data_IF_818478531415
#
_entry.id   IF_818478531415
#
_cell.length_a   1.000
_cell.length_b   1.000
_cell.length_c   1.000
_cell.angle_alpha   90.00
_cell.angle_beta   90.00
_cell.angle_gamma   90.00
#
_symmetry.space_group_name_H-M   'P 1'
#
loop_
_entity.id
_entity.type
_entity.pdbx_description
1 polymer ?
#
# COMPACT_ATOMS: atom_id res chain seq x y z
N UNK A 1 22.59 78.06 -46.78
CA UNK A 1 21.71 77.56 -46.94
C UNK A 1 22.01 75.70 -46.76
N UNK A 2 21.71 74.94 -45.87
CA UNK A 2 22.15 73.90 -45.77
C UNK A 2 20.69 72.81 -45.30
N UNK A 3 20.54 72.18 -45.75
CA UNK A 3 19.36 71.33 -45.98
C UNK A 3 19.51 69.67 -44.62
N UNK A 4 18.64 70.20 -43.70
CA UNK A 4 18.51 68.95 -42.61
C UNK A 4 18.08 67.72 -42.96
N UNK A 5 19.44 66.64 -42.76
CA UNK A 5 18.78 65.13 -42.63
C UNK A 5 18.87 64.40 -41.70
N UNK A 6 16.79 64.03 -42.07
CA UNK A 6 16.56 63.12 -40.85
C UNK A 6 16.94 61.89 -40.74
N UNK A 7 17.62 61.71 -40.03
CA UNK A 7 18.43 60.25 -39.32
C UNK A 7 17.05 59.33 -38.79
N UNK A 8 16.96 58.41 -40.03
CA UNK A 8 16.02 56.89 -39.59
C UNK A 8 16.60 56.09 -38.38
N UNK A 9 15.80 56.06 -37.29
CA UNK A 9 15.75 55.04 -36.42
C UNK A 9 15.61 53.55 -36.28
N UNK A 10 16.54 52.86 -37.22
CA UNK A 10 16.74 51.72 -37.23
C UNK A 10 16.28 50.72 -36.01
N UNK A 11 14.56 49.89 -36.04
CA UNK A 11 14.47 49.26 -35.09
C UNK A 11 15.13 48.13 -34.82
N UNK A 12 16.30 47.79 -34.27
CA UNK A 12 16.77 46.58 -34.33
C UNK A 12 15.34 45.39 -33.39
N UNK A 13 14.81 45.15 -34.32
CA UNK A 13 13.98 43.23 -33.81
C UNK A 13 15.56 42.67 -32.45
N UNK A 14 14.50 42.44 -31.69
CA UNK A 14 15.07 41.71 -30.31
C UNK A 14 14.53 40.22 -31.61
N UNK A 15 15.95 39.56 -31.64
CA UNK A 15 15.91 38.25 -31.50
C UNK A 15 15.93 37.57 -30.02
N UNK A 16 14.55 37.09 -30.65
CA UNK A 16 14.03 36.00 -29.15
C UNK A 16 14.60 34.81 -29.21
N UNK A 17 15.92 34.38 -28.72
CA UNK A 17 16.04 33.61 -28.10
C UNK A 17 15.36 32.48 -27.97
N UNK A 18 15.00 31.45 -28.32
CA UNK A 18 13.64 30.50 -27.52
C UNK A 18 14.65 29.95 -26.51
N UNK A 19 14.25 29.79 -25.29
CA UNK A 19 14.38 29.06 -24.35
C UNK A 19 14.76 27.34 -24.56
N UNK A 20 15.39 26.80 -24.86
CA UNK A 20 15.70 25.18 -25.08
C UNK A 20 15.95 25.26 -23.53
N UNK A 21 14.25 25.00 -22.91
CA UNK A 21 14.54 24.14 -21.82
C UNK A 21 15.36 22.92 -22.65
N UNK A 22 16.44 22.72 -22.10
CA UNK A 22 17.58 20.89 -22.20
C UNK A 22 16.43 20.26 -21.10
N UNK A 23 15.53 19.59 -21.92
CA UNK A 23 14.69 18.61 -21.63
C UNK A 23 15.41 17.50 -20.89
N UNK A 24 15.72 17.43 -19.52
CA UNK A 24 16.79 16.81 -19.14
C UNK A 24 15.61 15.23 -19.07
N UNK A 25 16.30 14.37 -19.83
CA UNK A 25 15.55 13.12 -20.04
C UNK A 25 16.28 12.10 -18.90
N UNK A 26 14.97 12.15 -17.85
CA UNK A 26 15.64 11.36 -16.20
C UNK A 26 15.63 9.77 -16.87
N UNK A 27 16.63 9.20 -16.03
CA UNK A 27 16.23 7.70 -15.94
C UNK A 27 16.27 7.26 -14.76
N UNK A 28 15.23 6.78 -14.52
CA UNK A 28 14.55 5.68 -13.50
C UNK A 28 14.91 4.32 -13.60
N UNK A 29 15.24 3.84 -12.38
CA UNK A 29 15.54 2.39 -12.23
C UNK A 29 14.50 1.76 -10.87
N UNK A 30 13.43 1.03 -11.20
CA UNK A 30 12.42 1.41 -9.76
C UNK A 30 12.47 -0.13 -9.41
N UNK A 31 12.35 -0.54 -8.00
CA UNK A 31 12.34 -1.59 -7.42
C UNK A 31 11.04 -1.84 -6.50
N UNK A 32 10.03 -2.60 -6.99
CA UNK A 32 8.46 -2.78 -6.75
C UNK A 32 8.92 -4.45 -5.87
N UNK A 33 8.79 -5.12 -5.03
CA UNK A 33 8.78 -6.56 -5.11
C UNK A 33 7.56 -7.12 -4.65
N UNK A 34 6.40 -6.73 -4.85
CA UNK A 34 5.38 -7.15 -4.07
C UNK A 34 4.27 -6.61 -5.20
N UNK A 35 2.66 -7.20 -5.23
CA UNK A 35 1.78 -6.70 -6.06
C UNK A 35 1.39 -5.07 -5.49
N UNK A 36 1.63 -5.09 -3.76
CA UNK A 36 0.76 -3.78 -3.58
C UNK A 36 2.06 -2.85 -4.33
N UNK A 37 3.28 -3.00 -4.16
CA UNK A 37 4.26 -2.18 -4.70
C UNK A 37 4.48 -1.63 -5.87
N UNK A 38 3.71 -3.04 -6.95
CA UNK A 38 3.20 -2.89 -8.49
C UNK A 38 2.27 -1.86 -8.96
N UNK A 39 1.45 -1.87 -8.05
CA UNK A 39 -0.05 -0.40 -7.62
C UNK A 39 0.58 0.30 -7.80
N UNK A 40 1.85 0.77 -6.71
CA UNK A 40 2.09 2.25 -6.47
C UNK A 40 3.00 2.41 -7.31
N UNK A 41 4.00 1.61 -7.59
CA UNK A 41 5.17 1.80 -8.80
C UNK A 41 4.38 2.20 -10.16
N UNK A 42 2.97 1.68 -10.69
CA UNK A 42 2.27 2.17 -11.91
C UNK A 42 1.96 3.27 -11.80
N UNK A 43 1.22 3.89 -11.07
CA UNK A 43 0.85 5.41 -10.19
C UNK A 43 1.95 6.32 -10.46
N UNK A 44 3.05 5.82 -9.46
CA UNK A 44 4.50 6.97 -9.38
C UNK A 44 4.98 6.69 -11.24
N UNK A 45 5.26 5.68 -11.97
CA UNK A 45 5.39 5.99 -13.18
C UNK A 45 4.24 7.02 -13.94
N UNK A 46 3.42 6.81 -13.84
CA UNK A 46 2.55 7.66 -14.36
C UNK A 46 2.47 9.49 -14.30
N UNK A 47 2.66 9.49 -12.88
CA UNK A 47 2.90 10.73 -12.39
C UNK A 47 4.54 11.85 -12.84
N UNK A 48 5.58 10.31 -13.50
CA UNK A 48 6.88 10.91 -13.32
C UNK A 48 6.74 11.27 -15.03
N UNK A 49 6.08 10.48 -15.86
CA UNK A 49 5.96 10.70 -16.97
C UNK A 49 5.08 11.75 -17.66
N UNK A 50 4.37 12.46 -16.46
CA UNK A 50 3.54 13.98 -16.72
C UNK A 50 4.21 14.99 -16.84
N UNK A 51 5.46 14.50 -15.95
CA UNK A 51 6.01 15.49 -15.59
C UNK A 51 7.55 15.88 -16.64
N UNK A 52 8.08 14.74 -17.21
CA UNK A 52 9.02 14.42 -18.09
C UNK A 52 8.69 13.39 -18.97
N UNK A 53 7.81 13.64 -20.42
CA UNK A 53 7.42 13.02 -21.38
C UNK A 53 9.09 12.21 -21.58
N UNK A 54 9.84 12.53 -21.45
CA UNK A 54 10.92 11.74 -21.92
C UNK A 54 11.81 11.08 -21.27
N UNK A 55 11.12 10.46 -20.21
CA UNK A 55 11.80 9.63 -18.50
C UNK A 55 12.00 8.64 -19.28
N UNK A 56 13.04 7.92 -19.08
CA UNK A 56 13.36 6.12 -18.92
C UNK A 56 13.03 5.58 -17.86
N UNK A 57 12.60 4.71 -18.02
CA UNK A 57 12.50 3.88 -17.05
C UNK A 57 13.03 1.92 -17.23
N UNK A 58 13.43 1.64 -16.27
CA UNK A 58 13.62 0.57 -16.43
C UNK A 58 13.19 -0.18 -14.94
N UNK A 59 12.81 -1.46 -14.59
CA UNK A 59 11.89 -1.51 -13.53
C UNK A 59 11.95 -3.16 -12.83
N UNK A 60 11.48 -3.79 -11.81
CA UNK A 60 11.17 -5.01 -11.29
C UNK A 60 10.06 -4.27 -10.56
N UNK A 61 8.83 -5.32 -11.14
CA UNK A 61 7.39 -5.13 -10.63
C UNK A 61 6.62 -6.21 -12.06
N UNK A 62 5.61 -5.50 -11.92
CA UNK A 62 4.46 -5.97 -12.44
C UNK A 62 3.95 -5.59 -13.57
N UNK A 63 2.61 -6.59 -14.01
CA UNK A 63 1.84 -5.81 -15.37
C UNK A 63 1.08 -4.36 -15.60
N UNK A 64 1.38 -4.12 -14.05
CA UNK A 64 0.92 -2.52 -13.89
C UNK A 64 1.91 -1.69 -14.33
N UNK A 65 2.81 -1.53 -13.60
CA UNK A 65 3.99 -0.85 -14.02
C UNK A 65 4.49 -0.98 -15.19
N UNK A 66 4.62 -2.60 -16.41
CA UNK A 66 4.73 -2.26 -17.84
C UNK A 66 3.85 -1.83 -18.30
N UNK A 67 2.49 -1.47 -18.11
CA UNK A 67 1.64 -0.84 -18.82
C UNK A 67 1.52 0.83 -18.48
N UNK A 68 1.74 0.82 -17.60
CA UNK A 68 1.95 2.63 -16.94
C UNK A 68 3.76 2.77 -17.91
N UNK A 69 4.54 2.32 -17.60
CA UNK A 69 6.06 2.79 -18.19
C UNK A 69 6.35 2.60 -19.95
N UNK A 70 5.56 1.61 -20.63
CA UNK A 70 5.17 0.89 -22.09
C UNK A 70 6.66 0.08 -22.38
N UNK A 71 7.44 -0.37 -21.30
CA UNK A 71 8.10 -1.61 -21.21
C UNK A 71 8.15 -2.47 -20.21
N UNK A 72 8.14 -3.55 -20.52
CA UNK A 72 8.50 -4.97 -19.75
C UNK A 72 9.73 -4.82 -18.50
N UNK A 73 8.69 -5.77 -17.39
CA UNK A 73 9.70 -5.27 -16.16
C UNK A 73 10.77 -6.77 -16.48
N UNK A 74 12.34 -6.36 -16.23
CA UNK A 74 13.35 -6.94 -15.82
C UNK A 74 12.75 -7.95 -15.58
N UNK A 75 12.37 -8.53 -14.10
CA UNK A 75 11.85 -9.27 -13.42
C UNK A 75 10.09 -8.72 -13.07
N UNK A 76 9.58 -10.01 -12.93
CA UNK A 76 8.22 -9.41 -12.81
C UNK A 76 8.19 -9.92 -11.04
N UNK A 77 7.54 -9.50 -10.03
CA UNK A 77 7.74 -9.44 -8.27
C UNK A 77 7.34 -10.95 -8.13
N UNK A 78 6.33 -11.20 -9.13
CA UNK A 78 6.08 -12.97 -8.55
C UNK A 78 6.93 -13.92 -8.73
N UNK A 79 8.59 -13.56 -9.19
CA UNK A 79 9.62 -14.00 -9.01
C UNK A 79 10.39 -13.87 -8.10
N UNK A 80 9.96 -12.78 -7.50
CA UNK A 80 10.25 -12.16 -6.04
C UNK A 80 9.77 -12.10 -4.83
N UNK A 81 8.65 -12.95 -4.68
CA UNK A 81 7.75 -13.00 -3.43
C UNK A 81 8.33 -14.44 -2.62
N UNK A 82 9.42 -14.59 -2.09
CA UNK A 82 10.08 -15.53 -1.30
C UNK A 82 9.84 -14.96 0.43
N UNK A 83 8.56 -14.89 0.82
CA UNK A 83 8.50 -14.76 2.16
C UNK A 83 8.41 -15.96 2.77
N UNK A 84 8.55 -15.56 3.94
CA UNK A 84 8.90 -16.92 5.38
C UNK A 84 10.37 -17.52 5.39
N UNK A 85 10.80 -17.83 6.36
CA UNK A 85 12.85 -18.77 6.49
C UNK A 85 12.45 -19.68 5.77
N UNK A 86 11.49 -20.52 5.82
CA UNK A 86 11.95 -21.46 4.83
C UNK A 86 11.99 -21.36 3.22
N UNK A 87 10.85 -20.70 2.61
CA UNK A 87 10.97 -20.14 1.02
C UNK A 87 12.20 -19.64 0.89
N UNK A 88 12.87 -18.22 2.15
CA UNK A 88 13.89 -18.11 1.53
C UNK A 88 15.35 -18.79 1.71
N UNK A 89 15.34 -19.78 2.73
CA UNK A 89 16.61 -20.86 2.39
C UNK A 89 16.27 -21.59 1.09
N UNK A 90 15.42 -22.17 1.08
CA UNK A 90 14.92 -23.36 -0.26
C UNK A 90 15.18 -22.34 -1.40
N UNK A 91 15.03 -21.43 -1.66
CA UNK A 91 15.33 -20.13 -2.88
C UNK A 91 16.22 -19.16 -3.15
N UNK A 92 17.71 -19.65 -2.33
CA UNK A 92 18.44 -18.38 -1.63
C UNK A 92 19.40 -18.35 -3.23
N UNK A 93 19.30 -19.01 -4.10
CA UNK A 93 20.17 -19.24 -5.43
C UNK A 93 19.58 -18.43 -5.96
N UNK A 94 18.30 -18.52 -6.49
CA UNK A 94 17.04 -17.03 -7.19
C UNK A 94 17.20 -15.90 -6.76
N UNK A 95 17.59 -15.83 -5.34
CA UNK A 95 17.63 -14.33 -5.09
C UNK A 95 19.13 -13.85 -5.32
N UNK A 96 19.97 -14.01 -5.09
CA UNK A 96 21.68 -14.23 -5.57
C UNK A 96 21.16 -13.92 -6.99
N UNK A 97 20.97 -14.65 -8.06
CA UNK A 97 20.39 -14.67 -9.49
C UNK A 97 20.15 -13.50 -9.55
N UNK A 98 18.34 -13.12 -8.85
CA UNK A 98 17.52 -11.84 -9.31
C UNK A 98 18.74 -10.34 -8.28
N UNK A 99 19.19 -11.00 -7.63
CA UNK A 99 20.31 -9.74 -7.12
C UNK A 99 21.08 -8.98 -8.03
N UNK A 100 22.24 -10.43 -8.66
CA UNK A 100 23.22 -10.11 -9.82
C UNK A 100 22.32 -9.26 -10.90
N UNK A 101 21.40 -10.06 -11.76
CA UNK A 101 20.65 -9.49 -12.64
C UNK A 101 20.35 -7.79 -12.05
N UNK A 102 19.80 -7.59 -11.06
CA UNK A 102 19.47 -5.91 -11.01
C UNK A 102 20.80 -5.26 -10.51
N UNK A 103 21.87 -5.78 -10.23
CA UNK A 103 22.76 -4.99 -10.15
C UNK A 103 23.34 -5.13 -11.83
N UNK A 104 23.53 -5.91 -12.38
CA UNK A 104 24.00 -5.59 -13.67
C UNK A 104 23.34 -4.61 -15.13
N UNK A 105 21.66 -4.76 -14.48
CA UNK A 105 20.42 -3.62 -15.15
C UNK A 105 21.01 -2.15 -14.51
N UNK A 106 21.44 -2.24 -13.76
CA UNK A 106 21.71 -1.24 -12.73
C UNK A 106 22.91 -0.45 -13.47
N UNK A 107 24.15 -0.34 -13.97
CA UNK A 107 25.32 -0.51 -14.28
C UNK A 107 25.19 -0.15 -15.99
N UNK A 108 24.54 -1.30 -16.34
CA UNK A 108 24.15 -0.83 -17.65
C UNK A 108 23.58 0.25 -18.43
N UNK A 109 22.16 0.09 -17.14
CA UNK A 109 21.61 1.94 -17.90
C UNK A 109 21.78 2.56 -17.09
N UNK A 110 22.89 3.12 -16.23
CA UNK A 110 23.29 4.28 -15.44
C UNK A 110 22.43 5.05 -15.02
N UNK A 111 21.29 5.17 -14.07
CA UNK A 111 19.91 5.56 -13.72
C UNK A 111 20.46 7.10 -13.18
N UNK A 112 19.49 7.97 -13.25
CA UNK A 112 19.70 9.39 -12.70
C UNK A 112 19.39 9.40 -11.12
N UNK A 113 17.83 8.27 -10.93
CA UNK A 113 17.26 8.08 -9.69
C UNK A 113 16.85 6.75 -9.41
N UNK A 114 17.36 6.32 -8.57
CA UNK A 114 16.82 4.96 -8.22
C UNK A 114 15.94 4.86 -6.94
N UNK A 115 14.40 4.29 -7.55
CA UNK A 115 13.31 4.27 -6.48
C UNK A 115 12.98 3.31 -5.82
N UNK A 116 13.15 3.02 -4.60
CA UNK A 116 12.64 1.42 -4.01
C UNK A 116 11.27 1.97 -2.79
N UNK A 117 10.12 0.86 -3.71
CA UNK A 117 9.03 0.46 -2.91
C UNK A 117 9.26 -0.43 -1.68
N UNK A 118 8.57 -0.16 -0.79
CA UNK A 118 8.43 -1.26 0.15
C UNK A 118 9.96 -2.29 0.34
N UNK A 119 9.86 -3.58 0.42
CA UNK A 119 10.54 -4.67 0.45
C UNK A 119 11.58 -4.50 1.01
N UNK A 120 11.87 -3.77 2.08
CA UNK A 120 12.96 -3.56 2.73
C UNK A 120 13.93 -4.51 2.65
N UNK A 121 13.80 -6.03 2.75
CA UNK A 121 14.86 -7.06 3.05
C UNK A 121 16.15 -7.35 1.36
N UNK A 122 15.40 -6.87 0.41
CA UNK A 122 15.85 -6.51 -0.86
C UNK A 122 16.29 -5.32 -1.08
N UNK A 123 15.64 -4.42 -1.09
CA UNK A 123 15.97 -2.77 -1.42
C UNK A 123 16.92 -1.79 -0.72
N UNK A 124 16.87 -2.27 0.90
CA UNK A 124 18.09 -1.66 1.44
C UNK A 124 19.72 -2.05 1.62
N UNK A 125 19.48 -3.89 0.55
CA UNK A 125 20.58 -4.04 0.30
C UNK A 125 21.68 -3.78 -0.99
N UNK A 126 20.48 -3.31 -2.14
CA UNK A 126 20.51 -2.92 -3.40
C UNK A 126 20.80 -1.17 -2.97
N UNK A 127 19.96 -0.78 -2.28
CA UNK A 127 20.87 0.62 -1.86
C UNK A 127 22.37 0.82 -1.72
N UNK A 128 22.59 -0.12 -0.82
CA UNK A 128 24.23 -0.27 -0.35
C UNK A 128 24.76 -0.56 -1.79
N UNK A 129 24.51 -0.96 -2.30
CA UNK A 129 24.94 -1.32 -3.59
C UNK A 129 25.06 -0.24 -4.36
N UNK A 130 23.97 0.65 -4.84
CA UNK A 130 23.82 1.22 -5.85
C UNK A 130 24.55 2.25 -5.06
N UNK A 131 25.15 3.18 -3.87
CA UNK A 131 26.05 3.82 -3.09
C UNK A 131 27.54 3.62 -2.99
N UNK A 132 27.52 2.24 -3.40
CA UNK A 132 29.53 2.04 -3.36
C UNK A 132 29.31 1.94 -5.10
N UNK A 133 28.28 1.47 -5.67
CA UNK A 133 28.94 1.43 -7.80
C UNK A 133 29.10 2.70 -8.61
N UNK A 134 27.75 3.32 -8.10
CA UNK A 134 26.87 4.89 -8.77
C UNK A 134 26.80 5.70 -7.87
N UNK A 135 28.09 6.02 -6.87
CA UNK A 135 27.48 7.39 -5.70
C UNK A 135 27.12 8.64 -6.63
N UNK A 136 26.63 8.94 -7.96
CA UNK A 136 26.01 9.85 -8.53
C UNK A 136 24.32 9.66 -8.45
N UNK A 137 24.10 8.52 -8.30
CA UNK A 137 22.46 7.91 -8.52
C UNK A 137 22.02 8.40 -6.84
N UNK A 138 20.90 9.32 -7.03
CA UNK A 138 20.07 9.64 -5.87
C UNK A 138 19.54 8.14 -5.60
N UNK A 139 19.00 7.93 -4.47
CA UNK A 139 18.09 6.97 -3.87
C UNK A 139 17.54 7.24 -3.17
N UNK A 140 15.62 7.35 -3.50
CA UNK A 140 14.58 7.58 -3.09
C UNK A 140 14.07 6.51 -2.80
N UNK A 141 13.27 6.39 -1.56
CA UNK A 141 12.73 5.56 -0.76
C UNK A 141 11.01 5.84 -0.57
N UNK A 142 10.29 4.85 -1.43
CA UNK A 142 9.22 5.39 -1.31
C UNK A 142 8.17 4.42 -0.46
N UNK A 143 7.27 4.25 0.15
CA UNK A 143 6.51 3.72 1.26
C UNK A 143 7.48 2.95 2.00
N UNK A 144 8.09 3.73 2.98
CA UNK A 144 8.40 2.96 4.29
C UNK A 144 8.51 1.91 5.42
N UNK A 145 9.71 1.20 5.70
CA UNK A 145 9.45 -0.15 5.89
C UNK A 145 8.76 0.93 7.53
N UNK A 146 8.24 -0.16 7.88
CA UNK A 146 7.64 -0.27 9.17
C UNK A 146 8.84 -0.83 10.61
N UNK A 147 9.08 0.41 10.41
CA UNK A 147 10.63 0.28 11.36
C UNK A 147 10.09 0.40 12.80
N UNK A 148 9.04 1.32 12.78
CA UNK A 148 8.19 1.58 14.32
C UNK A 148 7.29 0.31 14.94
N UNK A 149 6.89 -0.93 13.71
CA UNK A 149 6.79 -1.67 14.21
C UNK A 149 7.76 -2.85 14.78
N UNK A 150 9.05 -3.32 14.07
CA UNK A 150 10.10 -3.88 14.23
C UNK A 150 11.39 -4.43 13.32
N UNK A 151 12.37 -4.61 13.66
CA UNK A 151 13.90 -4.68 13.18
C UNK A 151 14.31 -3.04 12.72
N UNK A 152 13.88 -2.40 13.77
CA UNK A 152 14.51 -0.67 13.87
C UNK A 152 15.65 -0.40 13.51
N UNK A 153 16.33 -1.80 13.77
CA UNK A 153 18.11 -1.60 13.42
C UNK A 153 18.58 -1.70 11.62
N UNK A 154 17.47 -1.41 10.88
CA UNK A 154 17.72 -1.04 9.43
C UNK A 154 17.65 0.64 9.38
N UNK A 155 17.32 0.92 10.11
CA UNK A 155 17.49 2.57 10.35
C UNK A 155 19.15 2.73 10.37
N UNK A 156 19.77 2.52 10.64
CA UNK A 156 21.33 2.42 10.13
C UNK A 156 21.90 2.44 8.68
N UNK A 157 21.24 1.57 7.84
CA UNK A 157 21.51 1.59 6.65
C UNK A 157 20.83 2.45 5.93
N UNK A 158 19.20 2.68 6.11
CA UNK A 158 18.65 3.82 5.42
C UNK A 158 19.53 4.98 6.04
N UNK A 159 20.01 5.50 6.72
CA UNK A 159 20.92 6.77 7.23
C UNK A 159 21.98 6.71 6.29
N UNK A 160 22.20 5.89 5.46
CA UNK A 160 23.14 5.78 5.00
C UNK A 160 23.48 5.62 4.11
N UNK A 161 22.47 5.08 3.17
CA UNK A 161 22.83 4.15 1.63
C UNK A 161 20.99 5.08 0.81
N UNK A 162 19.98 5.61 2.24
CA UNK A 162 18.77 6.00 1.34
C UNK A 162 19.36 7.66 1.52
N UNK A 163 18.97 8.87 0.15
CA UNK A 163 18.83 9.81 0.51
C UNK A 163 18.04 10.82 1.17
N UNK A 164 16.41 10.29 0.01
CA UNK A 164 15.20 11.17 0.41
C UNK A 164 14.35 9.73 0.78
N UNK A 165 13.58 9.73 1.72
CA UNK A 165 12.28 8.84 2.03
C UNK A 165 11.00 9.37 2.08
N UNK A 166 10.04 9.08 1.48
CA UNK A 166 8.50 9.26 1.18
C UNK A 166 7.37 8.45 1.72
N UNK A 167 6.89 8.76 3.41
CA UNK A 167 6.30 8.00 4.20
C UNK A 167 4.40 8.08 3.64
N UNK A 168 4.01 7.09 4.22
CA UNK A 168 2.87 7.17 3.80
C UNK A 168 1.71 7.28 5.24
N UNK A 169 2.43 7.42 6.40
CA UNK A 169 1.71 7.34 7.51
C UNK A 169 2.14 8.81 8.13
N UNK A 170 1.61 9.77 8.40
CA UNK A 170 1.58 11.09 9.14
C UNK A 170 2.85 10.55 10.42
N UNK A 171 2.14 9.70 11.37
CA UNK A 171 3.45 9.91 12.29
C UNK A 171 5.20 9.09 12.78
N UNK A 172 4.75 8.42 11.23
CA UNK A 172 6.38 8.25 10.92
C UNK A 172 7.08 9.61 10.66
N UNK A 173 6.64 10.49 10.23
CA UNK A 173 7.87 11.42 10.29
C UNK A 173 7.99 12.28 11.77
N UNK A 174 7.02 11.88 12.44
CA UNK A 174 7.98 12.36 14.29
C UNK A 174 8.64 10.98 14.28
N UNK A 175 8.41 10.30 14.44
CA UNK A 175 8.95 8.78 14.47
C UNK A 175 10.66 8.76 13.65
N UNK A 176 10.76 8.82 12.67
CA UNK A 176 11.95 8.99 11.83
C UNK A 176 12.91 9.94 12.11
N UNK A 177 12.33 11.23 12.24
CA UNK A 177 12.61 13.09 13.02
C UNK A 177 13.45 12.63 14.50
N UNK A 178 12.42 12.22 15.36
CA UNK A 178 13.06 11.87 16.54
C UNK A 178 14.38 10.87 17.02
N UNK A 179 14.95 10.03 16.06
CA UNK A 179 16.07 9.23 15.69
C UNK A 179 16.83 10.03 14.36
N UNK A 180 17.09 11.06 14.68
CA UNK A 180 17.76 11.88 13.44
C UNK A 180 18.10 11.41 12.13
N UNK A 181 16.57 11.55 11.34
CA UNK A 181 16.44 11.01 10.00
C UNK A 181 15.37 11.81 9.61
N UNK A 182 14.89 12.75 8.27
CA UNK A 182 14.41 13.17 8.41
C UNK A 182 13.56 12.69 7.26
N UNK A 183 12.46 12.51 6.80
CA UNK A 183 11.18 12.12 6.17
C UNK A 183 10.30 12.98 5.73
N UNK A 184 9.90 13.09 4.41
CA UNK A 184 8.58 13.56 4.10
C UNK A 184 7.06 12.86 3.88
N UNK A 185 6.93 13.04 4.18
CA UNK A 185 5.01 12.68 4.43
C UNK A 185 3.94 13.38 3.08
N UNK A 186 3.99 12.29 2.17
CA UNK A 186 3.34 12.49 0.90
C UNK A 186 1.95 12.21 0.89
N UNK A 187 1.29 11.69 1.77
CA UNK A 187 -0.25 11.14 1.81
C UNK A 187 -0.02 9.79 1.86
N UNK A 188 -1.33 9.38 1.70
CA UNK A 188 -1.72 7.63 1.58
C UNK A 188 -2.09 7.19 0.71
N UNK A 189 -1.86 6.31 -0.19
CA UNK A 189 -2.10 5.72 -1.36
C UNK A 189 -3.56 5.04 -1.23
N UNK A 190 -3.89 4.68 0.38
CA UNK A 190 -5.49 4.17 0.43
C UNK A 190 -6.76 5.44 0.14
N UNK A 191 -5.92 6.14 0.41
CA UNK A 191 -6.89 7.38 0.34
C UNK A 191 -7.24 7.71 -0.90
N UNK A 192 -6.35 7.85 -1.95
CA UNK A 192 -6.33 7.76 -3.47
C UNK A 192 -7.15 6.66 -4.04
N UNK A 193 -6.75 5.48 -3.67
CA UNK A 193 -7.36 4.27 -4.54
C UNK A 193 -9.20 4.57 -4.01
N UNK A 194 -9.62 4.69 -2.55
CA UNK A 194 -11.09 4.98 -2.07
C UNK A 194 -11.56 5.81 -2.51
N UNK A 195 -10.85 7.00 -2.52
CA UNK A 195 -11.43 8.60 -3.00
C UNK A 195 -11.65 8.00 -4.23
N UNK A 196 -11.05 7.71 -5.60
CA UNK A 196 -11.28 7.12 -7.27
C UNK A 196 -12.66 6.34 -6.73
N UNK A 197 -12.19 5.17 -6.04
CA UNK A 197 -13.35 4.37 -6.62
C UNK A 197 -15.08 5.06 -6.03
N UNK A 198 -14.92 5.92 -4.68
CA UNK A 198 -16.19 6.33 -3.88
C UNK A 198 -16.65 7.31 -5.27
N UNK A 199 -16.24 8.30 -6.20
CA UNK A 199 -16.07 9.09 -7.40
C UNK A 199 -16.44 8.12 -8.88
N UNK A 200 -16.58 6.68 -8.59
CA UNK A 200 -17.27 6.01 -10.18
C UNK A 200 -18.93 5.64 -9.43
N UNK A 201 -19.22 5.74 -10.68
CA UNK A 201 -20.99 5.66 -10.32
C UNK A 201 -20.86 4.07 -9.88
N UNK A 202 -21.90 3.91 -8.92
CA UNK A 202 -22.41 2.47 -8.71
C UNK A 202 -23.39 2.13 -8.32
N UNK A 203 -23.95 0.81 -8.83
CA UNK A 203 -25.26 0.81 -8.83
C UNK A 203 -25.25 -0.22 -7.85
N UNK A 204 -25.80 -0.33 -6.41
CA UNK A 204 -26.03 -1.65 -5.47
C UNK A 204 -26.97 -2.40 -6.02
N UNK A 205 -28.02 -2.04 -6.44
CA UNK A 205 -29.01 -3.08 -7.13
C UNK A 205 -28.63 -4.01 -7.89
N UNK A 206 -27.74 -3.67 -9.07
CA UNK A 206 -26.78 -4.68 -10.13
C UNK A 206 -25.93 -5.06 -9.20
N UNK A 207 -24.89 -4.33 -8.07
CA UNK A 207 -23.90 -5.40 -7.66
C UNK A 207 -24.43 -6.17 -7.09
N UNK A 208 -25.55 -6.23 -6.15
CA UNK A 208 -26.33 -7.11 -5.29
C UNK A 208 -26.81 -8.68 -6.33
N UNK A 209 -27.83 -8.10 -7.71
CA UNK A 209 -28.02 -8.95 -8.40
C UNK A 209 -27.22 -9.86 -9.04
N UNK A 210 -26.03 -8.89 -9.39
CA UNK A 210 -24.49 -9.83 -9.91
C UNK A 210 -23.85 -11.22 -8.77
N UNK A 211 -24.09 -10.56 -8.23
CA UNK A 211 -23.14 -11.33 -6.85
C UNK A 211 -24.28 -11.99 -6.35
N UNK A 212 -25.51 -12.49 -6.41
CA UNK A 212 -26.71 -13.37 -6.19
C UNK A 212 -26.86 -12.79 -4.37
N UNK A 213 -26.65 -11.66 -3.98
CA UNK A 213 -26.96 -11.01 -2.50
C UNK A 213 -28.46 -10.56 -2.89
N UNK A 214 -29.19 -10.51 -1.77
CA UNK A 214 -30.91 -10.21 -1.04
C UNK A 214 -30.27 -8.75 -0.48
N UNK A 215 -31.62 -8.22 0.05
CA UNK A 215 -31.95 -7.20 0.08
C UNK A 215 -31.20 -7.02 2.31
N UNK A 216 -31.10 -8.17 2.74
CA UNK A 216 -30.49 -7.86 3.88
C UNK A 216 -29.31 -7.53 4.11
N UNK A 217 -28.94 -6.56 5.31
CA UNK A 217 -27.64 -5.98 5.54
C UNK A 217 -26.20 -6.80 5.64
N UNK A 218 -25.10 -6.04 4.93
CA UNK A 218 -23.79 -7.28 4.80
C UNK A 218 -23.26 -7.07 5.80
N UNK A 219 -22.04 -8.44 6.13
CA UNK A 219 -21.41 -8.03 7.08
C UNK A 219 -20.12 -8.66 6.15
N UNK A 220 -19.33 -7.61 5.74
CA UNK A 220 -17.92 -8.02 4.83
C UNK A 220 -16.92 -9.00 5.49
N UNK A 221 -16.54 -9.92 5.10
CA UNK A 221 -15.45 -11.02 6.10
C UNK A 221 -14.58 -10.83 4.71
N UNK A 222 -12.84 -10.36 5.47
CA UNK A 222 -11.91 -9.86 4.99
C UNK A 222 -10.78 -10.64 5.31
N UNK A 223 -10.58 -12.30 5.09
CA UNK A 223 -10.26 -13.10 5.50
C UNK A 223 -8.09 -12.86 5.65
N UNK A 224 -8.18 -11.98 4.98
CA UNK A 224 -6.28 -11.90 4.55
C UNK A 224 -6.07 -11.67 3.36
N UNK A 225 -5.21 -11.67 2.85
CA UNK A 225 -4.08 -11.50 1.00
C UNK A 225 -3.48 -13.02 0.79
N UNK A 226 -3.30 -13.64 2.22
CA UNK A 226 -2.34 -14.89 2.28
C UNK A 226 -3.17 -15.89 2.19
N UNK A 227 -2.90 -17.23 1.53
CA UNK A 227 -3.48 -18.67 1.98
C UNK A 227 -3.38 -19.26 3.49
N UNK A 228 -2.37 -18.58 4.18
CA UNK A 228 -1.88 -19.35 5.63
C UNK A 228 -2.98 -17.94 6.36
N UNK A 229 -3.00 -17.13 6.44
CA UNK A 229 -4.34 -15.84 6.95
C UNK A 229 -5.52 -16.64 6.89
N UNK A 230 -6.09 -16.83 5.53
CA UNK A 230 -7.15 -17.32 5.06
C UNK A 230 -7.70 -18.49 5.52
N UNK A 231 -6.58 -19.45 5.71
CA UNK A 231 -7.02 -20.73 6.38
C UNK A 231 -7.33 -20.81 8.02
N UNK A 232 -6.40 -19.79 8.23
CA UNK A 232 -6.66 -19.42 10.03
C UNK A 232 -8.09 -18.61 10.49
N UNK A 233 -8.10 -17.68 9.62
CA UNK A 233 -9.75 -16.48 10.58
C UNK A 233 -10.85 -17.21 9.69
N UNK A 234 -10.77 -16.75 8.20
CA UNK A 234 -12.22 -17.57 7.83
C UNK A 234 -12.79 -18.95 8.23
N UNK A 235 -11.94 -19.88 9.10
CA UNK A 235 -13.48 -20.99 9.76
C UNK A 235 -13.74 -20.23 10.67
N UNK A 236 -13.76 -19.76 11.98
CA UNK A 236 -14.00 -18.62 12.74
C UNK A 236 -15.41 -17.63 12.33
N UNK A 237 -15.02 -16.83 10.96
CA UNK A 237 -15.89 -15.89 10.63
C UNK A 237 -17.15 -16.95 9.74
N UNK A 238 -16.88 -18.07 9.15
CA UNK A 238 -17.93 -18.27 8.59
C UNK A 238 -18.91 -19.20 10.02
N UNK A 239 -18.53 -19.74 10.64
CA UNK A 239 -18.92 -20.14 12.00
C UNK A 239 -19.93 -19.14 12.54
N UNK A 240 -19.17 -17.66 12.30
CA UNK A 240 -20.02 -16.58 13.10
C UNK A 240 -21.42 -16.27 12.30
N UNK A 241 -21.43 -16.25 10.69
CA UNK A 241 -22.56 -15.98 9.64
C UNK A 241 -24.02 -17.10 10.55
N UNK A 242 -23.68 -18.06 10.96
CA UNK A 242 -24.38 -18.95 11.63
C UNK A 242 -25.59 -18.61 12.60
N UNK A 243 -24.82 -17.46 13.27
CA UNK A 243 -25.73 -16.71 14.32
C UNK A 243 -26.52 -15.02 13.97
N UNK A 244 -26.66 -14.90 12.96
CA UNK A 244 -27.24 -13.74 12.02
C UNK A 244 -28.20 -13.71 10.94
N UNK A 245 -29.48 -14.36 11.46
CA UNK A 245 -29.98 -14.79 10.16
C UNK A 245 -30.49 -13.38 9.37
N UNK A 246 -30.51 -12.29 10.27
CA UNK A 246 -31.48 -11.40 9.27
C UNK A 246 -30.08 -10.45 8.28
N UNK A 247 -28.76 -11.23 8.60
CA UNK A 247 -27.61 -10.52 7.81
C UNK A 247 -27.29 -11.55 7.09
N UNK A 248 -26.81 -10.72 5.79
CA UNK A 248 -25.47 -11.98 5.08
C UNK A 248 -24.32 -11.53 5.12
N UNK A 249 -23.55 -12.85 5.39
CA UNK A 249 -21.89 -12.72 4.98
C UNK A 249 -21.11 -12.77 4.40
N UNK A 250 -20.67 -11.93 3.71
CA UNK A 250 -20.11 -11.85 2.30
C UNK A 250 -18.72 -11.73 2.08
N UNK A 251 -17.72 -12.43 1.63
CA UNK A 251 -16.45 -12.94 1.86
C UNK A 251 -15.95 -12.21 0.07
N UNK A 252 -15.15 -11.09 0.62
CA UNK A 252 -14.24 -10.49 -0.55
C UNK A 252 -12.82 -11.55 -0.41
N UNK A 253 -13.08 -12.41 -1.57
CA UNK A 253 -11.73 -13.15 -1.95
C UNK A 253 -10.71 -12.28 -2.48
N UNK A 254 -9.40 -12.98 -2.01
CA UNK A 254 -8.13 -12.01 -2.19
C UNK A 254 -7.83 -12.05 -3.42
N UNK A 255 -7.45 -10.91 -3.86
CA UNK A 255 -6.12 -11.35 -5.31
C UNK A 255 -5.46 -12.33 -5.85
N UNK A 256 -5.60 -13.23 -6.67
CA UNK A 256 -4.08 -14.14 -6.66
C UNK A 256 -4.50 -15.65 -5.78
N UNK A 257 -5.72 -15.63 -4.93
CA UNK A 257 -6.20 -17.14 -4.44
C UNK A 257 -7.07 -17.60 -5.22
N UNK A 258 -7.02 -19.09 -5.34
CA UNK A 258 -7.94 -19.49 -5.96
C UNK A 258 -9.24 -19.86 -5.60
N UNK A 259 -10.19 -19.62 -5.99
CA UNK A 259 -11.81 -20.33 -5.63
C UNK A 259 -11.41 -21.25 -5.25
N UNK A 260 -11.37 -22.35 -5.65
CA UNK A 260 -11.26 -24.21 -4.89
C UNK A 260 -10.98 -23.62 -3.54
N UNK A 261 -10.06 -22.96 -3.11
CA UNK A 261 -9.21 -22.89 -1.76
C UNK A 261 -10.54 -22.13 -1.01
N UNK A 262 -11.20 -21.38 -1.45
CA UNK A 262 -12.20 -20.47 -0.70
C UNK A 262 -13.11 -21.83 -0.16
N UNK A 263 -13.76 -22.11 -1.76
CA UNK A 263 -14.74 -23.26 -1.46
C UNK A 263 -14.44 -24.53 -0.50
N UNK A 264 -13.31 -24.84 -0.23
CA UNK A 264 -12.92 -26.00 0.69
C UNK A 264 -13.24 -25.22 2.27
N UNK A 265 -12.77 -23.89 2.19
CA UNK A 265 -13.00 -24.01 3.21
C UNK A 265 -14.29 -23.26 3.58
N UNK A 266 -15.10 -23.14 3.64
CA UNK A 266 -16.62 -22.17 3.71
C UNK A 266 -17.45 -23.62 3.03
N UNK A 267 -17.16 -24.66 2.57
CA UNK A 267 -17.93 -25.64 2.53
C UNK A 267 -19.64 -25.61 2.05
N UNK A 268 -20.74 -26.58 2.64
CA UNK A 268 -21.92 -25.95 2.19
C UNK A 268 -22.86 -24.94 3.32
N UNK A 269 -22.10 -23.81 3.42
CA UNK A 269 -22.75 -22.25 3.97
C UNK A 269 -23.96 -21.57 3.48
N UNK A 270 -24.14 -20.52 3.90
CA UNK A 270 -25.02 -19.23 3.49
C UNK A 270 -24.10 -18.22 3.24
N UNK A 271 -22.67 -18.52 3.63
CA UNK A 271 -21.80 -16.85 3.19
C UNK A 271 -21.51 -16.99 1.76
N UNK A 272 -21.46 -16.41 1.07
CA UNK A 272 -21.48 -15.74 -0.20
C UNK A 272 -19.83 -15.49 -0.44
N UNK A 273 -18.82 -15.85 -1.05
CA UNK A 273 -17.77 -15.19 -1.95
C UNK A 273 -17.84 -14.62 -2.74
N UNK A 274 -16.93 -13.18 -3.12
CA UNK A 274 -16.89 -12.28 -4.41
C UNK A 274 -15.77 -12.48 -4.57
N UNK A 275 -15.88 -12.57 -5.72
CA UNK A 275 -14.15 -12.32 -6.44
C UNK A 275 -13.70 -10.51 -6.91
N UNK A 276 -12.55 -9.68 -6.83
CA UNK A 276 -12.43 -9.23 -7.25
C UNK A 276 -13.14 -7.64 -7.24
N UNK A 277 -14.25 -8.20 -6.31
CA UNK A 277 -15.09 -7.00 -5.38
C UNK A 277 -15.00 -6.23 -4.16
N UNK A 278 -13.63 -6.33 -3.58
CA UNK A 278 -13.88 -5.72 -2.21
C UNK A 278 -14.51 -4.40 -1.63
N UNK A 279 -13.74 -3.44 -2.77
CA UNK A 279 -14.43 -2.20 -2.68
C UNK A 279 -15.80 -2.21 -3.07
N UNK A 280 -16.57 -2.19 -3.32
CA UNK A 280 -18.01 -2.34 -4.31
C UNK A 280 -18.66 -3.62 -2.83
N UNK A 281 -18.18 -4.46 -1.62
CA UNK A 281 -18.64 -4.95 -0.87
C UNK A 281 -18.41 -3.57 0.11
N UNK A 282 -17.45 -3.71 0.21
CA UNK A 282 -17.49 -2.26 1.76
C UNK A 282 -18.23 -1.37 1.22
N UNK A 283 -18.34 -0.60 0.25
CA UNK A 283 -18.89 0.39 -0.33
C UNK A 283 -20.38 0.36 0.73
N UNK A 284 -21.25 -1.09 0.37
CA UNK A 284 -22.63 -1.62 1.15
C UNK A 284 -22.46 -2.47 2.29
N UNK A 285 -21.63 -2.20 2.80
CA UNK A 285 -21.18 -3.39 3.84
C UNK A 285 -22.02 -2.32 4.94
N UNK A 286 -22.74 -3.18 6.40
CA UNK A 286 -23.27 -2.80 7.35
C UNK A 286 -22.26 -2.77 8.67
N UNK A 287 -21.41 -3.57 8.23
CA UNK A 287 -19.97 -3.78 8.93
C UNK A 287 -19.28 -5.04 9.15
N UNK A 288 -18.15 -5.52 9.46
CA UNK A 288 -16.85 -6.16 8.73
C UNK A 288 -16.03 -6.84 9.43
N UNK A 289 -15.70 -8.10 9.34
CA UNK A 289 -14.79 -8.88 9.99
C UNK A 289 -13.26 -8.64 9.40
N UNK A 290 -12.62 -8.16 9.83
CA UNK A 290 -11.25 -8.01 8.93
C UNK A 290 -9.94 -8.79 9.55
N UNK A 291 -8.95 -9.34 8.71
CA UNK A 291 -7.89 -9.79 9.14
C UNK A 291 -6.66 -8.22 9.16
N UNK A 292 -5.88 -8.11 10.49
CA UNK A 292 -4.97 -7.35 10.43
C UNK A 292 -3.99 -7.29 9.29
N UNK A 293 -4.21 -5.72 8.49
CA UNK A 293 -3.50 -5.73 7.15
C UNK A 293 -3.97 -4.15 6.39
N UNK A 294 -3.22 -4.23 5.51
CA UNK A 294 -4.10 -2.52 4.96
C UNK A 294 -5.31 -2.42 4.53
N UNK A 295 -6.26 -4.09 4.52
CA UNK A 295 -7.73 -3.81 4.50
C UNK A 295 -7.91 -3.25 5.81
N UNK A 296 -7.59 -3.02 7.21
CA UNK A 296 -8.33 -2.45 8.24
C UNK A 296 -8.27 -0.78 7.41
N UNK A 297 -7.52 -0.36 7.14
CA UNK A 297 -7.71 1.22 7.00
C UNK A 297 -8.46 1.56 5.44
N UNK A 298 -8.24 0.41 5.04
CA UNK A 298 -9.68 0.76 3.67
C UNK A 298 -10.74 0.57 4.07
N UNK A 299 -10.88 -0.53 5.21
CA UNK A 299 -12.43 -0.82 5.98
C UNK A 299 -12.67 0.73 6.39
N UNK A 300 -11.84 1.11 7.21
CA UNK A 300 -12.00 2.57 7.80
C UNK A 300 -12.12 3.57 6.58
N UNK A 301 -11.73 4.08 5.65
CA UNK A 301 -11.61 4.69 4.36
C UNK A 301 -13.20 4.91 4.03
N UNK A 302 -14.22 3.32 4.18
CA UNK A 302 -15.43 3.17 3.83
C UNK A 302 -16.30 3.86 4.61
N UNK A 303 -15.77 4.20 5.94
CA UNK A 303 -16.70 4.11 6.61
C UNK A 303 -17.35 2.68 7.49
N UNK A 304 -16.84 1.53 7.58
CA UNK A 304 -17.23 0.44 7.90
C UNK A 304 -17.04 0.32 9.28
N UNK A 305 -17.94 0.19 10.12
CA UNK A 305 -17.48 -0.26 11.55
C UNK A 305 -16.91 -1.84 11.46
N UNK A 306 -15.76 -2.24 12.16
CA UNK A 306 -15.52 -3.59 11.97
C UNK A 306 -14.57 -3.81 13.37
N UNK A 307 -14.29 -5.29 13.45
CA UNK A 307 -13.68 -6.25 13.96
C UNK A 307 -12.48 -6.80 13.77
N UNK A 308 -11.47 -5.91 14.38
CA UNK A 308 -10.19 -6.83 13.38
C UNK A 308 -9.36 -8.24 14.68
N UNK A 309 -9.08 -8.93 13.87
CA UNK A 309 -8.39 -10.07 14.02
C UNK A 309 -7.37 -10.62 13.29
N UNK A 310 -6.73 -11.16 14.44
CA UNK A 310 -5.83 -11.95 13.48
C UNK A 310 -4.97 -13.07 14.29
N UNK A 311 -4.49 -14.37 13.53
CA UNK A 311 -4.66 -15.70 14.21
C UNK A 311 -2.98 -15.76 13.92
N UNK A 312 -1.96 -15.60 15.13
CA UNK A 312 -0.35 -15.74 15.28
C UNK A 312 -0.36 -17.38 14.80
N UNK A 313 0.96 -17.71 14.11
CA UNK A 313 1.17 -19.04 14.22
C UNK A 313 1.87 -19.53 15.74
N UNK A 314 1.97 -20.28 16.45
CA UNK A 314 2.62 -20.27 17.56
C UNK A 314 1.80 -20.11 18.78
N UNK A 315 0.50 -19.81 18.56
CA UNK A 315 -0.51 -19.42 20.17
C UNK A 315 0.27 -18.64 21.11
N UNK A 316 -0.09 -19.28 22.14
CA UNK A 316 0.18 -18.60 23.81
C UNK A 316 1.72 -17.98 23.80
N UNK A 317 2.90 -18.76 22.63
CA UNK A 317 4.50 -18.27 22.96
C UNK A 317 4.58 -17.29 22.05
N UNK A 318 4.15 -17.29 20.93
CA UNK A 318 4.19 -16.19 20.47
C UNK A 318 3.82 -14.76 20.64
N UNK A 319 2.80 -14.99 21.48
CA UNK A 319 2.31 -13.57 22.17
C UNK A 319 2.67 -13.35 23.16
N UNK A 320 3.82 -14.02 23.99
CA UNK A 320 5.14 -14.21 24.88
C UNK A 320 5.74 -12.98 24.43
N UNK A 321 6.95 -13.48 23.24
CA UNK A 321 7.18 -12.92 22.26
C UNK A 321 7.14 -11.87 21.88
N UNK A 322 5.43 -11.71 21.60
CA UNK A 322 5.62 -10.50 20.88
C UNK A 322 5.59 -8.91 21.08
N UNK A 323 5.93 -8.82 22.59
CA UNK A 323 6.76 -7.34 23.26
C UNK A 323 7.85 -7.33 23.18
N UNK A 324 8.91 -8.31 22.76
CA UNK A 324 10.02 -8.31 22.39
C UNK A 324 9.82 -8.12 20.97
N UNK A 325 9.76 -8.80 19.99
CA UNK A 325 9.48 -8.49 18.56
C UNK A 325 8.80 -7.26 18.24
N UNK A 326 7.93 -6.62 18.47
CA UNK A 326 7.09 -5.85 17.85
C UNK A 326 6.98 -4.80 18.96
N UNK A 327 7.25 -3.71 18.67
CA UNK A 327 7.17 -2.26 19.55
C UNK A 327 5.80 -1.90 19.71
N UNK A 328 4.51 -2.01 18.80
CA UNK A 328 3.73 -1.59 18.70
C UNK A 328 2.64 -2.30 19.67
N UNK A 329 1.28 -1.54 20.59
CA UNK A 329 0.36 -2.09 21.46
C UNK A 329 -0.59 -2.88 20.77
N UNK A 330 -0.86 -2.09 18.90
CA UNK A 330 -2.04 -2.49 18.53
C UNK A 330 -1.16 -3.29 17.14
N UNK A 331 -1.79 -3.82 16.21
CA UNK A 331 -1.72 -4.39 14.75
C UNK A 331 -2.46 -4.06 13.93
N UNK A 332 -3.60 -3.54 14.08
CA UNK A 332 -4.33 -2.79 12.99
C UNK A 332 -4.05 -1.13 12.49
N UNK A 333 -3.95 -0.69 11.15
CA UNK A 333 -3.36 0.74 11.27
C UNK A 333 -4.65 1.51 11.66
N UNK A 334 -6.07 1.15 11.85
CA UNK A 334 -6.43 2.06 11.97
C UNK A 334 -5.90 2.64 13.88
N UNK A 335 -5.93 1.76 14.81
CA UNK A 335 -5.56 2.09 16.21
C UNK A 335 -4.53 2.80 16.00
N UNK A 336 -3.51 2.00 15.03
CA UNK A 336 -1.66 2.92 14.94
C UNK A 336 -1.82 4.11 14.63
N UNK A 337 -2.57 4.62 13.24
CA UNK A 337 -2.61 6.16 13.23
C UNK A 337 -3.41 6.65 14.14
N UNK A 338 -4.19 6.37 14.72
CA UNK A 338 -5.20 7.15 16.10
C UNK A 338 -4.34 6.94 17.15
N UNK A 339 -3.19 6.62 17.35
CA UNK A 339 -2.80 6.75 18.53
C UNK A 339 -3.71 6.07 20.00
N UNK A 340 -4.04 5.54 19.47
CA UNK A 340 -5.51 4.90 20.65
C UNK A 340 -6.54 3.71 19.82
N UNK A 341 -6.85 2.56 21.41
CA UNK A 341 -7.99 1.95 20.34
C UNK A 341 -9.45 2.33 20.04
N UNK A 342 -9.18 2.36 18.69
CA UNK A 342 -10.77 2.71 18.24
C UNK A 342 -11.63 1.38 17.32
N UNK A 343 -10.70 0.43 17.17
CA UNK A 343 -11.53 -0.85 17.08
C UNK A 343 -11.16 -2.04 17.87
N UNK A 344 -11.89 -2.84 17.92
CA UNK A 344 -10.99 -3.90 18.86
C UNK A 344 -10.72 -5.26 17.92
N UNK A 345 -9.09 -5.58 18.43
CA UNK A 345 -8.53 -6.19 18.12
C UNK A 345 -8.37 -7.42 18.64
N UNK A 346 -9.16 -8.69 18.47
CA UNK A 346 -8.76 -10.13 18.41
C UNK A 346 -8.23 -11.01 18.21
N UNK A 347 -6.74 -11.07 18.93
CA UNK A 347 -5.56 -11.61 18.79
C UNK A 347 -5.50 -12.79 19.15
N UNK A 348 -4.35 -13.38 18.46
CA UNK A 348 -3.94 -15.42 18.47
C UNK A 348 -5.02 -16.16 19.26
N UNK A 349 -5.30 -16.36 20.66
CA UNK A 349 -5.83 -17.36 21.50
C UNK A 349 -7.15 -16.31 21.79
N UNK A 350 -7.54 -14.92 22.15
CA UNK A 350 -8.59 -14.15 21.68
C UNK A 350 -9.25 -13.91 20.69
N UNK A 351 -9.17 -14.57 19.32
CA UNK A 351 -9.74 -14.64 18.26
C UNK A 351 -10.75 -16.13 18.52
N UNK A 352 -11.79 -16.02 18.93
CA UNK A 352 -13.35 -16.68 19.13
C UNK A 352 -13.88 -16.44 19.21
N UNK A 353 -14.62 -17.29 18.33
CA UNK A 353 -16.47 -17.31 17.73
C UNK A 353 -17.26 -16.26 18.62
N UNK A 354 -17.10 -16.98 20.39
CA UNK A 354 -18.11 -15.97 21.21
C UNK A 354 -17.33 -14.49 20.86
N UNK A 355 -16.51 -14.42 21.53
CA UNK A 355 -15.44 -13.02 22.09
C UNK A 355 -16.09 -12.25 20.31
N UNK A 356 -15.47 -12.95 19.27
CA UNK A 356 -16.10 -12.22 17.51
C UNK A 356 -17.27 -11.69 17.72
N UNK A 357 -18.29 -12.40 17.80
CA UNK A 357 -19.71 -12.39 18.05
C UNK A 357 -20.11 -11.33 19.09
N UNK A 358 -19.82 -11.07 20.11
CA UNK A 358 -19.74 -10.46 21.53
C UNK A 358 -19.32 -8.81 20.62
N UNK A 359 -18.03 -8.25 20.29
CA UNK A 359 -17.77 -7.62 19.40
C UNK A 359 -18.48 -6.40 18.16
N UNK A 360 -18.81 -7.61 17.54
CA UNK A 360 -19.50 -7.78 16.49
C UNK A 360 -21.44 -7.28 16.67
N UNK A 361 -21.78 -7.76 17.61
CA UNK A 361 -22.84 -7.18 18.23
C UNK A 361 -23.04 -5.57 18.94
N UNK A 362 -21.49 -5.50 19.36
CA UNK A 362 -21.53 -3.97 19.27
C UNK A 362 -21.61 -2.77 18.55
N UNK A 363 -21.12 -3.37 16.81
CA UNK A 363 -21.37 -2.17 16.13
C UNK A 363 -22.12 -2.71 14.94
N UNK A 364 -22.95 -3.66 14.59
CA UNK A 364 -23.70 -3.86 14.06
C UNK A 364 -24.71 -3.54 13.81
N UNK A 365 -25.66 -3.06 14.73
CA UNK A 365 -26.56 -2.26 15.11
C UNK A 365 -25.91 -0.77 15.60
N UNK A 366 -26.95 0.38 15.35
CA UNK A 366 -26.53 1.94 15.90
C UNK A 366 -26.62 1.67 17.19
N UNK A 367 -25.45 2.53 17.72
CA UNK A 367 -25.09 2.71 19.14
C UNK A 367 -24.51 3.53 19.52
N UNK A 368 -23.81 3.78 20.68
CA UNK A 368 -22.46 4.54 21.13
C UNK A 368 -21.50 4.25 20.49
N UNK A 369 -21.14 2.87 20.60
CA UNK A 369 -19.61 2.36 19.97
C UNK A 369 -19.38 2.27 18.71
N UNK A 370 -20.90 2.30 17.74
CA UNK A 370 -20.45 2.63 16.70
C UNK A 370 -20.95 3.73 16.15
N UNK A 371 -21.05 4.55 16.45
CA UNK A 371 -21.33 6.23 16.30
C UNK A 371 -20.03 6.88 16.99
N UNK A 372 -19.22 5.97 18.11
CA UNK A 372 -17.61 6.62 18.30
C UNK A 372 -16.53 6.15 17.06
N UNK A 373 -17.10 4.81 17.06
CA UNK A 373 -15.93 4.05 15.72
C UNK A 373 -15.88 5.23 14.67
N UNK A 374 -17.11 5.70 14.32
CA UNK A 374 -17.28 6.08 13.04
C UNK A 374 -16.76 7.86 13.36
N UNK A 375 -16.66 8.46 14.04
CA UNK A 375 -16.56 9.65 13.99
C UNK A 375 -14.86 9.52 14.21
N UNK A 376 -14.16 8.70 14.97
CA UNK A 376 -12.49 8.24 15.07
C UNK A 376 -12.70 8.02 13.82
N UNK A 377 -12.98 7.46 12.68
CA UNK A 377 -12.70 6.93 11.29
C UNK A 377 -12.66 8.81 10.48
N UNK A 378 -13.26 9.33 11.11
CA UNK A 378 -12.99 11.09 10.41
C UNK A 378 -12.08 11.49 10.78
N UNK A 379 -11.37 11.21 12.39
CA UNK A 379 -10.45 11.78 12.45
C UNK A 379 -9.01 11.35 11.82
N UNK A 380 -9.38 9.99 11.27
CA UNK A 380 -8.27 9.39 10.92
C UNK A 380 -7.94 10.14 9.20
N UNK A 381 -9.07 10.08 8.60
CA UNK A 381 -9.20 10.53 7.01
C UNK A 381 -8.40 11.67 7.11
N UNK A 382 -9.01 12.90 8.24
CA UNK A 382 -8.90 14.30 8.31
C UNK A 382 -6.75 14.33 8.25
N UNK A 383 -6.70 13.01 8.93
CA UNK A 383 -5.00 12.99 9.87
C UNK A 383 -4.54 12.93 8.82
N UNK A 384 -4.77 11.80 7.55
CA UNK A 384 -4.27 11.18 6.65
C UNK A 384 -4.32 12.20 5.40
N UNK A 385 -5.14 13.54 5.09
CA UNK A 385 -5.10 14.37 4.45
C UNK A 385 -5.65 13.64 3.26
N UNK A 386 -5.75 14.86 2.22
CA UNK A 386 -6.04 14.82 1.15
C UNK A 386 -5.78 13.79 0.19
N UNK A 387 -6.28 13.28 -1.39
CA UNK A 387 -5.64 12.59 -2.24
C UNK A 387 -4.70 13.21 -2.80
N UNK A 388 -3.62 12.54 -3.45
CA UNK A 388 -2.84 13.04 -4.69
C UNK A 388 -1.22 12.29 -4.12
N UNK A 389 -1.55 10.98 -3.20
CA UNK A 389 -0.04 10.54 -2.95
C UNK A 389 0.88 10.33 -4.01
N UNK A 390 1.06 9.60 -4.77
CA UNK A 390 1.59 9.40 -5.85
C UNK A 390 1.94 10.78 -6.65
N UNK A 391 1.14 11.65 -6.91
CA UNK A 391 1.21 13.09 -7.41
C UNK A 391 2.85 13.74 -6.77
N UNK A 392 2.35 13.86 -5.43
CA UNK A 392 3.30 14.50 -4.91
C UNK A 392 4.65 13.94 -4.57
N UNK A 393 4.34 12.49 -4.06
CA UNK A 393 5.71 12.09 -4.45
C UNK A 393 6.43 11.96 -5.42
N UNK A 394 5.85 12.20 -6.71
CA UNK A 394 6.65 12.07 -7.85
C UNK A 394 7.20 13.51 -7.92
N UNK A 395 6.57 14.66 -7.59
CA UNK A 395 7.02 16.42 -7.80
C UNK A 395 7.69 15.81 -6.87
N UNK A 396 8.01 15.44 -5.89
CA UNK A 396 9.33 15.65 -4.78
C UNK A 396 10.18 14.61 -5.28
N UNK A 397 10.38 13.81 -6.33
CA UNK A 397 11.22 12.70 -6.45
C UNK A 397 11.84 13.39 -8.21
N UNK A 398 11.20 14.48 -9.06
CA UNK A 398 11.31 14.63 -10.01
C UNK A 398 12.15 16.35 -9.61
N UNK A 399 11.65 17.05 -8.58
CA UNK A 399 12.15 18.37 -8.50
C UNK A 399 13.85 18.22 -7.72
N UNK A 400 13.99 17.16 -6.90
CA UNK A 400 14.95 17.10 -6.18
C UNK A 400 16.13 16.24 -7.04
#
# INVERSE_FOLDING_TARGET
MLPCVRGAVQRTEGFVIPHFSFLIQMKYFIIAGEASGDLHGSRLIAELKRRDLEAQFRFFGGDLMAQSAGVEPIVHYRNMAFMGFVNVLLNIDKIFHIRRLAEQNLLDFLPDKVILIDYPGFNLRFAKFVKHNLPSAEVDYYIAPKLWAWKEYRLKAIKRYVDRMFTIFPFETEWFGSRGYNVEYVGNPSVDSVSAFMNEDFDEVQFRAENGLDSRPIVALLAGSRRQEIRSCLPIMVQLAENYLDYQFVIAAAPGVEAEFYESLVGQTRVKIIYGATYPLLRVARAAVVNSGTATLETALFRVPQVVVYKVFGGRLAMLLKPLLIKTPWVSLVNIIAGREVVTELLAHNYTLERTKTELDKIIEDGEVRQGMLQAYDEIIDVLGDVGADARCAEKIYKG
#
